data_IF_890855342370
#
_entry.id   IF_890855342370
#
_cell.length_a   1.000
_cell.length_b   1.000
_cell.length_c   1.000
_cell.angle_alpha   90.00
_cell.angle_beta   90.00
_cell.angle_gamma   90.00
#
_symmetry.space_group_name_H-M   'P 1'
#
loop_
_entity.id
_entity.type
_entity.pdbx_description
1 polymer ?
#
# COMPACT_ATOMS: atom_id res chain seq x y z
N UNK A 1 -19.08 32.03 -19.52
CA UNK A 1 -20.11 31.12 -19.82
C UNK A 1 -19.36 30.00 -18.66
N UNK A 2 -19.78 29.52 -17.53
CA UNK A 2 -18.84 28.45 -16.76
C UNK A 2 -19.83 27.10 -17.15
N UNK A 3 -19.60 26.42 -18.04
CA UNK A 3 -19.83 25.11 -18.30
C UNK A 3 -19.71 24.12 -16.98
N UNK A 4 -21.22 24.29 -15.98
CA UNK A 4 -21.70 23.49 -15.82
C UNK A 4 -21.40 21.84 -16.08
N UNK A 5 -20.43 21.10 -16.00
CA UNK A 5 -20.74 19.74 -16.47
C UNK A 5 -21.72 19.41 -15.53
N UNK A 6 -22.36 18.40 -15.93
CA UNK A 6 -23.50 17.79 -15.19
C UNK A 6 -22.58 16.85 -14.04
N UNK A 7 -23.24 16.73 -13.23
CA UNK A 7 -22.19 16.50 -11.38
C UNK A 7 -22.27 14.90 -12.16
N UNK A 8 -20.91 14.09 -12.13
CA UNK A 8 -20.70 13.10 -11.84
C UNK A 8 -21.88 12.16 -11.57
N UNK A 9 -22.28 11.21 -11.71
CA UNK A 9 -22.79 10.39 -11.85
C UNK A 9 -22.35 9.28 -10.93
N UNK A 10 -21.89 9.32 -9.51
CA UNK A 10 -20.94 8.48 -8.94
C UNK A 10 -21.84 8.26 -7.31
N UNK A 11 -21.58 7.31 -7.55
CA UNK A 11 -22.35 6.63 -6.07
C UNK A 11 -21.10 6.12 -5.10
N UNK A 12 -21.46 6.91 -3.79
CA UNK A 12 -20.68 5.87 -2.94
C UNK A 12 -20.70 4.57 -2.19
N UNK A 13 -20.46 3.33 -2.93
CA UNK A 13 -20.67 2.01 -2.70
C UNK A 13 -20.00 1.89 -1.29
N UNK A 14 -19.31 2.39 -0.42
CA UNK A 14 -18.67 2.10 0.62
C UNK A 14 -19.46 2.62 1.56
N UNK A 15 -20.43 3.53 1.44
CA UNK A 15 -21.30 4.09 2.52
C UNK A 15 -22.38 3.18 2.15
N UNK A 16 -23.30 2.28 1.11
CA UNK A 16 -24.09 1.77 0.84
C UNK A 16 -23.38 0.18 1.70
N UNK A 17 -22.22 -0.43 1.75
CA UNK A 17 -21.43 -1.26 2.17
C UNK A 17 -21.91 -0.92 3.87
N UNK A 18 -21.63 0.00 4.47
CA UNK A 18 -21.52 0.26 5.34
C UNK A 18 -23.32 0.30 6.24
N UNK A 19 -24.14 0.89 5.55
CA UNK A 19 -25.33 1.25 5.86
C UNK A 19 -25.84 -0.58 5.98
N UNK A 20 -25.55 -1.23 4.54
CA UNK A 20 -26.42 -2.66 4.42
C UNK A 20 -25.88 -3.44 5.90
N UNK A 21 -24.42 -2.85 6.13
CA UNK A 21 -23.79 -4.29 7.49
C UNK A 21 -24.78 -3.59 8.86
N UNK A 22 -24.87 -2.44 8.80
CA UNK A 22 -25.87 -1.64 10.12
C UNK A 22 -27.22 -2.51 10.42
N UNK A 23 -27.77 -2.09 8.89
CA UNK A 23 -29.08 -2.72 8.67
C UNK A 23 -29.31 -4.08 8.70
N UNK A 24 -28.06 -5.43 8.93
CA UNK A 24 -27.95 -6.79 8.39
C UNK A 24 -28.39 -7.42 7.59
N UNK A 25 -28.60 -6.44 6.53
CA UNK A 25 -28.93 -6.62 5.03
C UNK A 25 -28.30 -6.66 4.12
N UNK A 26 -28.51 -7.48 2.83
CA UNK A 26 -27.28 -7.84 1.25
C UNK A 26 -26.25 -8.04 1.78
N UNK A 27 -25.66 -8.70 3.33
CA UNK A 27 -24.23 -9.03 3.51
C UNK A 27 -23.32 -9.33 2.30
N UNK A 28 -23.71 -10.20 1.62
CA UNK A 28 -22.70 -10.52 0.60
C UNK A 28 -22.29 -9.61 -0.05
N UNK A 29 -23.20 -8.74 -0.23
CA UNK A 29 -22.92 -7.87 -1.24
C UNK A 29 -22.15 -6.87 -0.21
N UNK A 30 -22.40 -6.04 1.06
CA UNK A 30 -21.59 -5.87 1.28
C UNK A 30 -20.00 -5.91 1.93
N UNK A 31 -20.09 -7.53 2.39
CA UNK A 31 -19.16 -8.14 1.91
C UNK A 31 -17.81 -8.00 0.71
N UNK A 32 -18.71 -8.21 -0.36
CA UNK A 32 -17.80 -7.77 -1.45
C UNK A 32 -17.26 -6.49 -1.70
N UNK A 33 -18.35 -5.33 -1.47
CA UNK A 33 -17.81 -4.05 -1.29
C UNK A 33 -16.52 -3.95 -0.74
N UNK A 34 -16.82 -4.37 0.41
CA UNK A 34 -15.66 -4.18 1.33
C UNK A 34 -14.28 -4.93 1.36
N UNK A 35 -14.40 -6.00 0.59
CA UNK A 35 -13.37 -6.48 0.30
C UNK A 35 -12.47 -5.47 -0.96
N UNK A 36 -13.43 -5.48 -2.06
CA UNK A 36 -12.66 -4.58 -3.10
C UNK A 36 -12.12 -3.36 -2.84
N UNK A 37 -12.67 -2.61 -1.77
CA UNK A 37 -11.87 -1.59 -1.12
C UNK A 37 -10.76 -1.94 -0.49
N UNK A 38 -10.84 -2.83 0.34
CA UNK A 38 -9.77 -3.43 1.54
C UNK A 38 -8.49 -3.87 -0.03
N UNK A 39 -8.86 -4.64 -0.59
CA UNK A 39 -7.90 -5.05 -2.02
C UNK A 39 -7.36 -4.13 -2.74
N UNK A 40 -8.09 -2.86 -2.95
CA UNK A 40 -7.53 -1.55 -3.76
C UNK A 40 -6.81 -1.11 -2.63
N UNK A 41 -7.02 -0.59 -1.57
CA UNK A 41 -6.09 0.55 -0.37
C UNK A 41 -4.69 -0.62 -0.33
N UNK A 42 -4.70 -1.84 -0.02
CA UNK A 42 -3.54 -2.79 -0.10
C UNK A 42 -2.71 -3.09 -1.23
N UNK A 43 -3.27 -2.44 -2.23
CA UNK A 43 -2.72 -2.50 -3.62
C UNK A 43 -1.96 -0.83 -3.58
N UNK A 44 -2.32 -0.03 -3.45
CA UNK A 44 -2.25 1.57 -3.60
C UNK A 44 -1.20 1.58 -2.34
N UNK A 45 -0.88 0.83 -1.25
CA UNK A 45 0.30 0.51 -0.16
C UNK A 45 1.51 0.20 -1.24
N UNK A 46 1.13 -0.78 -1.78
CA UNK A 46 2.35 -1.21 -2.65
C UNK A 46 2.78 -0.50 -4.30
N UNK A 47 2.05 0.13 -4.67
CA UNK A 47 2.26 0.88 -5.64
C UNK A 47 2.84 2.52 -4.99
N UNK A 48 2.67 2.68 -4.17
CA UNK A 48 3.57 3.70 -3.50
C UNK A 48 5.18 3.42 -2.79
N UNK A 49 5.09 2.30 -2.47
CA UNK A 49 5.97 1.41 -2.20
C UNK A 49 7.17 0.99 -3.25
N UNK A 50 6.90 0.58 -4.59
CA UNK A 50 7.36 0.89 -5.40
C UNK A 50 8.10 2.23 -5.86
N UNK A 51 7.35 3.14 -5.83
CA UNK A 51 7.84 4.53 -5.96
C UNK A 51 8.88 4.70 -5.57
N UNK A 52 8.77 4.79 -3.97
CA UNK A 52 10.08 5.07 -3.05
C UNK A 52 10.80 3.98 -3.56
N UNK A 53 10.73 3.09 -3.99
CA UNK A 53 11.92 2.19 -4.48
C UNK A 53 12.35 2.91 -5.74
N UNK A 54 11.80 3.21 -6.75
CA UNK A 54 12.21 3.95 -7.78
C UNK A 54 12.84 4.90 -7.64
N UNK A 55 12.48 6.22 -6.53
CA UNK A 55 13.04 7.62 -5.92
C UNK A 55 14.70 6.85 -5.38
N UNK A 56 14.80 6.05 -4.90
CA UNK A 56 15.50 5.29 -4.04
C UNK A 56 17.00 5.25 -4.91
N UNK A 57 16.29 4.77 -6.28
CA UNK A 57 17.47 3.87 -7.50
C UNK A 57 17.73 5.30 -8.19
N UNK A 58 17.22 6.30 -8.67
CA UNK A 58 17.14 7.50 -8.71
C UNK A 58 18.54 7.96 -8.32
N UNK A 59 18.39 8.54 -6.95
CA UNK A 59 19.18 8.90 -5.81
C UNK A 59 20.60 8.21 -5.54
N UNK A 60 20.47 6.58 -6.06
CA UNK A 60 21.86 5.91 -5.57
C UNK A 60 22.69 6.22 -7.20
N UNK A 61 21.98 6.63 -8.11
CA UNK A 61 22.47 6.64 -9.19
C UNK A 61 23.54 7.75 -9.65
N UNK A 62 23.00 9.01 -8.55
CA UNK A 62 23.90 10.16 -8.73
C UNK A 62 25.26 10.03 -7.74
N UNK A 63 25.96 10.58 -8.17
CA UNK A 63 27.41 10.86 -8.04
C UNK A 63 27.36 11.17 -6.52
N UNK A 64 28.55 10.48 -5.18
CA UNK A 64 28.71 11.30 -4.28
C UNK A 64 28.60 12.84 -4.54
N UNK A 65 28.13 13.50 -3.60
CA UNK A 65 28.63 15.09 -3.51
C UNK A 65 29.37 15.02 -1.99
N UNK A 66 29.56 16.27 -2.01
CA UNK A 66 30.84 16.67 -0.42
C UNK A 66 29.60 16.20 0.75
N UNK A 67 28.35 16.98 0.49
CA UNK A 67 27.48 16.94 1.75
C UNK A 67 26.78 15.58 1.72
N UNK A 68 27.31 14.31 2.23
CA UNK A 68 26.96 12.87 1.55
C UNK A 68 25.23 12.78 2.87
N UNK A 69 25.22 13.89 4.20
CA UNK A 69 24.21 13.08 5.41
C UNK A 69 22.86 13.27 4.38
N UNK A 70 22.25 14.43 3.85
CA UNK A 70 21.41 14.62 3.56
C UNK A 70 20.85 13.63 2.73
N UNK A 71 21.57 13.05 1.58
CA UNK A 71 21.59 11.53 0.85
C UNK A 71 21.32 10.42 1.54
N UNK A 72 22.25 10.46 2.51
CA UNK A 72 22.27 9.09 3.06
C UNK A 72 21.01 8.79 4.17
N UNK A 73 20.42 9.83 4.74
CA UNK A 73 19.05 10.05 5.07
C UNK A 73 18.27 9.87 4.28
N UNK A 74 18.09 10.09 3.12
CA UNK A 74 16.67 10.06 2.42
C UNK A 74 16.78 8.82 1.92
N UNK A 75 18.08 8.33 1.28
CA UNK A 75 18.07 6.72 1.03
C UNK A 75 17.48 5.87 2.08
N UNK A 76 17.82 6.27 3.29
CA UNK A 76 17.58 4.88 4.07
C UNK A 76 15.72 5.20 4.46
N UNK A 77 15.45 6.48 4.52
CA UNK A 77 14.03 7.41 5.19
C UNK A 77 12.85 6.18 3.17
N UNK A 78 13.53 6.44 2.53
CA UNK A 78 12.81 5.84 1.12
C UNK A 78 12.76 4.48 1.35
N UNK A 79 13.42 3.33 1.40
CA UNK A 79 14.24 1.69 1.78
C UNK A 79 12.99 1.73 3.16
N UNK A 80 13.28 2.64 3.98
CA UNK A 80 12.48 2.03 5.43
C UNK A 80 10.94 2.37 4.70
N UNK A 81 10.39 3.28 4.15
CA UNK A 81 8.90 4.01 3.91
C UNK A 81 8.61 2.51 2.97
N UNK A 82 9.63 2.14 2.10
CA UNK A 82 8.76 0.92 1.15
C UNK A 82 8.71 -0.54 1.61
N UNK A 83 9.54 -0.10 2.65
CA UNK A 83 9.21 -1.57 3.78
C UNK A 83 8.32 -1.65 4.45
N UNK A 84 7.99 -0.42 5.36
CA UNK A 84 6.60 -0.39 5.74
C UNK A 84 5.51 -0.65 5.17
N UNK A 85 5.37 0.11 3.96
CA UNK A 85 4.37 0.42 3.23
C UNK A 85 3.84 -1.50 2.83
N UNK A 86 4.63 -2.47 2.28
CA UNK A 86 4.95 -3.41 2.22
C UNK A 86 4.71 -4.29 3.07
N UNK A 87 4.50 -3.95 4.31
CA UNK A 87 4.76 -4.59 5.52
C UNK A 87 3.01 -4.36 5.91
N UNK A 88 2.92 -3.21 5.57
CA UNK A 88 1.39 -2.88 5.97
C UNK A 88 0.19 -3.78 5.39
N UNK A 89 1.02 -4.33 3.54
CA UNK A 89 -0.33 -4.70 2.87
C UNK A 89 0.19 -5.64 2.74
N UNK A 90 0.95 -6.64 3.42
CA UNK A 90 1.09 -8.31 3.28
C UNK A 90 1.07 -8.85 5.15
N UNK A 91 1.37 -7.46 6.39
CA UNK A 91 1.25 -9.07 7.07
C UNK A 91 -0.08 -8.78 7.29
N UNK A 92 -0.77 -9.88 7.54
CA UNK A 92 -2.37 -10.23 7.88
C UNK A 92 -3.09 -10.24 9.61
N UNK A 93 -1.76 -9.79 10.29
CA UNK A 93 -1.91 -10.09 11.96
C UNK A 93 -2.45 -8.58 12.67
N UNK A 94 -2.51 -7.70 11.84
CA UNK A 94 -3.42 -6.68 12.51
C UNK A 94 -4.61 -6.64 12.39
N UNK A 95 -5.57 -6.92 13.85
CA UNK A 95 -7.37 -6.75 13.74
C UNK A 95 -7.96 -5.86 12.96
N UNK A 96 -7.40 -4.66 12.14
CA UNK A 96 -7.93 -3.74 11.34
C UNK A 96 -8.15 -4.54 10.01
N UNK A 97 -7.10 -5.23 9.74
CA UNK A 97 -7.07 -5.79 8.06
C UNK A 97 -7.27 -7.04 8.11
N UNK A 98 -8.47 -7.76 8.40
CA UNK A 98 -9.48 -9.00 8.01
C UNK A 98 -8.89 -9.45 6.77
N UNK A 99 -7.96 -9.43 6.08
CA UNK A 99 -7.47 -9.37 4.93
C UNK A 99 -7.41 -10.44 4.17
N UNK A 100 -6.70 -10.60 2.97
CA UNK A 100 -6.15 -11.53 2.48
C UNK A 100 -4.88 -12.03 2.66
N UNK A 101 -4.40 -13.40 3.06
CA UNK A 101 -2.81 -13.65 3.09
C UNK A 101 -2.09 -14.32 1.90
N UNK A 102 -1.34 -13.57 1.19
CA UNK A 102 -0.27 -13.46 0.07
C UNK A 102 0.55 -15.00 -0.03
N UNK A 103 0.70 -14.84 1.51
CA UNK A 103 1.65 -16.22 1.85
C UNK A 103 1.77 -17.46 0.98
N UNK A 104 0.50 -17.74 0.85
CA UNK A 104 -0.27 -19.33 0.13
C UNK A 104 0.43 -19.11 -1.80
N UNK A 105 0.63 -17.89 -2.03
CA UNK A 105 1.33 -17.28 -3.48
C UNK A 105 2.64 -17.39 -3.74
N UNK A 106 3.05 -17.04 -2.40
CA UNK A 106 4.51 -17.19 -2.04
C UNK A 106 5.46 -18.44 -2.54
N UNK A 107 6.49 -18.46 -3.45
CA UNK A 107 7.53 -19.75 -3.44
C UNK A 107 8.40 -19.81 -2.38
N UNK A 108 9.21 -20.40 -2.04
CA UNK A 108 9.91 -20.86 -0.56
C UNK A 108 10.70 -19.67 -0.68
N UNK A 109 11.51 -18.71 -1.65
CA UNK A 109 12.36 -17.85 -1.80
C UNK A 109 11.46 -16.63 -0.99
N UNK A 110 10.62 -16.47 -1.75
CA UNK A 110 9.85 -15.54 -1.56
C UNK A 110 9.15 -15.43 -0.20
N UNK A 111 8.79 -16.07 0.40
CA UNK A 111 8.34 -16.30 2.13
C UNK A 111 9.83 -16.03 3.03
N UNK A 112 10.83 -16.23 2.97
CA UNK A 112 12.06 -15.81 3.29
C UNK A 112 12.53 -14.57 3.03
N UNK A 113 12.27 -13.64 1.95
CA UNK A 113 12.24 -12.05 1.61
C UNK A 113 11.41 -11.70 2.46
N UNK A 114 10.02 -12.15 2.39
CA UNK A 114 8.38 -11.61 3.24
C UNK A 114 8.55 -12.07 4.33
N UNK A 115 9.14 -12.53 5.30
CA UNK A 115 9.86 -12.64 6.82
C UNK A 115 10.70 -11.71 6.79
N UNK A 116 11.79 -11.93 6.05
CA UNK A 116 13.17 -10.85 6.14
C UNK A 116 12.20 -9.18 6.25
N UNK A 117 11.77 -8.66 5.20
CA UNK A 117 11.03 -7.14 5.25
C UNK A 117 9.63 -7.34 6.57
N UNK A 118 9.02 -8.15 6.90
CA UNK A 118 8.27 -7.93 8.21
C UNK A 118 9.22 -7.58 9.38
N UNK A 119 10.20 -8.98 9.76
CA UNK A 119 11.16 -8.84 10.59
C UNK A 119 11.93 -7.35 10.71
N UNK A 120 11.77 -6.48 9.27
CA UNK A 120 13.15 -5.42 9.59
C UNK A 120 11.85 -4.23 10.00
N UNK A 121 10.57 -4.40 9.16
CA UNK A 121 9.74 -3.65 9.60
C UNK A 121 9.98 -3.36 11.36
N UNK A 122 9.24 -5.07 11.69
CA UNK A 122 9.02 -4.80 13.40
C UNK A 122 9.77 -4.60 14.63
N UNK A 123 11.74 -5.09 14.01
CA UNK A 123 12.58 -5.46 14.99
C UNK A 123 13.62 -3.97 14.83
N UNK A 124 13.82 -3.42 13.31
CA UNK A 124 14.63 -2.16 12.72
C UNK A 124 13.97 -0.94 12.67
N UNK A 125 12.71 -1.08 12.22
CA UNK A 125 12.31 -0.13 11.94
C UNK A 125 11.37 0.00 13.30
N UNK A 126 10.30 -0.12 13.78
CA UNK A 126 9.60 0.04 14.37
C UNK A 126 10.07 -0.23 16.40
N UNK A 127 11.43 -0.85 16.82
CA UNK A 127 11.73 -1.21 17.81
C UNK A 127 12.82 -1.14 17.83
N UNK A 128 13.81 -0.56 18.90
CA UNK A 128 15.23 -0.18 19.33
C UNK A 128 16.14 -1.98 19.44
N UNK A 129 15.50 -2.64 18.47
CA UNK A 129 16.67 -4.01 18.19
C UNK A 129 17.62 -4.14 17.44
N UNK A 130 17.97 -5.54 17.75
CA UNK A 130 19.69 -5.29 16.50
C UNK A 130 18.90 -5.58 14.92
N UNK A 131 17.46 -5.57 14.52
CA UNK A 131 16.99 -6.05 13.21
C UNK A 131 16.57 -7.37 13.11
N UNK A 132 16.28 -8.70 14.02
CA UNK A 132 16.25 -9.92 14.30
C UNK A 132 17.21 -10.75 13.42
N UNK A 133 16.46 -11.84 12.59
CA UNK A 133 17.31 -12.81 11.87
C UNK A 133 18.27 -12.17 10.31
N UNK A 134 17.30 -10.96 10.16
CA UNK A 134 18.23 -9.99 9.33
C UNK A 134 19.85 -10.60 9.05
N UNK A 135 20.36 -11.35 7.77
CA UNK A 135 21.62 -11.62 8.23
C UNK A 135 23.02 -10.34 8.11
N UNK A 136 22.43 -9.13 8.55
CA UNK A 136 23.47 -7.97 8.42
C UNK A 136 23.16 -6.80 9.72
N UNK A 137 24.34 -6.75 10.41
CA UNK A 137 24.03 -5.70 11.15
C UNK A 137 23.48 -4.11 11.25
N UNK A 138 22.51 -4.35 11.19
CA UNK A 138 21.77 -2.79 10.89
C UNK A 138 22.16 -1.89 11.42
N UNK A 139 22.16 -2.14 13.04
CA UNK A 139 22.33 -1.26 14.28
C UNK A 139 23.38 -1.80 14.92
N UNK A 140 24.95 -1.12 15.22
CA UNK A 140 25.61 -1.49 15.92
C UNK A 140 26.20 -0.27 17.05
N UNK A 141 25.83 -0.72 18.44
CA UNK A 141 25.78 0.36 19.36
C UNK A 141 26.99 -0.85 20.34
N UNK A 142 27.92 0.15 20.65
CA UNK A 142 28.84 -0.25 21.30
C UNK A 142 29.49 0.67 22.40
N UNK A 143 29.84 0.28 24.00
CA UNK A 143 30.05 0.91 24.74
C UNK A 143 31.45 0.99 24.85
N UNK A 144 32.49 2.00 24.38
CA UNK A 144 34.14 1.73 23.90
C UNK A 144 34.76 2.63 24.93
N UNK A 145 35.64 2.09 25.72
CA UNK A 145 36.63 2.97 26.32
C UNK A 145 37.95 3.01 25.60
N UNK A 146 37.62 4.59 24.97
CA UNK A 146 39.01 5.24 24.30
C UNK A 146 39.83 6.00 25.26
N UNK A 147 41.07 5.23 25.05
CA UNK A 147 41.98 5.64 25.08
C UNK A 147 43.31 6.02 24.52
N UNK A 148 42.88 7.17 23.24
CA UNK A 148 43.42 7.55 22.18
C UNK A 148 43.59 8.97 22.18
N UNK A 149 43.22 9.35 23.37
CA UNK A 149 43.58 10.95 23.62
C UNK A 149 43.80 11.15 24.86
N UNK A 150 45.25 11.66 24.59
CA UNK A 150 46.06 11.82 25.58
C UNK A 150 46.70 10.71 26.85
N UNK A 151 46.60 11.57 27.93
CA UNK A 151 47.07 10.56 28.86
C UNK A 151 46.05 9.82 29.56
N UNK A 152 44.80 10.12 29.22
CA UNK A 152 43.40 9.97 29.87
C UNK A 152 42.51 8.86 28.80
N UNK A 153 41.91 8.53 29.98
CA UNK A 153 40.97 7.27 29.11
C UNK A 153 39.57 7.57 29.26
N UNK A 154 38.60 7.61 28.49
CA UNK A 154 37.69 8.09 28.08
C UNK A 154 36.18 6.37 28.21
N UNK A 155 35.58 7.12 28.22
CA UNK A 155 34.07 6.21 28.43
C UNK A 155 33.11 6.79 27.22
N UNK A 156 32.85 6.11 26.14
CA UNK A 156 31.74 6.74 25.41
C UNK A 156 31.04 5.19 24.42
N UNK A 157 30.39 5.86 23.69
CA UNK A 157 29.34 5.35 22.56
C UNK A 157 29.28 5.14 21.02
N UNK A 158 30.16 3.90 20.66
CA UNK A 158 30.40 4.07 19.01
C UNK A 158 28.61 3.58 18.83
N UNK A 159 28.02 4.33 17.92
CA UNK A 159 27.45 4.02 17.26
C UNK A 159 27.12 4.14 15.53
N UNK A 160 26.78 3.20 14.78
CA UNK A 160 26.50 3.31 13.54
C UNK A 160 25.20 1.76 12.87
N UNK A 161 24.31 3.16 12.20
CA UNK A 161 23.42 2.60 11.29
C UNK A 161 24.03 2.34 10.36
N UNK A 162 23.25 1.27 9.41
CA UNK A 162 23.52 0.89 8.15
C UNK A 162 21.96 1.49 7.65
N UNK A 163 21.95 2.49 6.51
CA UNK A 163 21.14 3.13 6.03
C UNK A 163 20.56 2.79 4.53
N UNK A 164 21.48 2.04 3.67
CA UNK A 164 20.89 1.59 2.95
C UNK A 164 21.90 -0.14 2.91
N UNK A 165 21.34 -1.13 2.26
CA UNK A 165 21.78 -2.16 1.68
C UNK A 165 21.77 -2.75 0.43
N UNK A 166 22.26 -2.24 -0.83
CA UNK A 166 21.80 -2.54 -2.22
C UNK A 166 21.34 -4.13 -2.73
N UNK A 167 21.79 -4.85 -2.08
CA UNK A 167 20.96 -6.09 -1.99
C UNK A 167 19.37 -6.84 -1.19
N UNK A 168 19.44 -5.98 -0.41
CA UNK A 168 17.97 -5.65 0.38
C UNK A 168 17.40 -5.20 -0.40
N UNK A 169 17.74 -4.19 -0.93
CA UNK A 169 17.05 -3.31 -1.87
C UNK A 169 16.41 -3.66 -3.43
N UNK A 170 17.40 -4.63 -3.75
CA UNK A 170 17.36 -5.23 -4.91
C UNK A 170 16.36 -6.67 -4.33
N UNK A 171 16.47 -7.46 -3.36
CA UNK A 171 14.97 -8.24 -3.05
C UNK A 171 13.77 -7.91 -2.60
N UNK A 172 13.73 -7.00 -1.77
CA UNK A 172 12.40 -5.58 -1.52
C UNK A 172 12.12 -5.22 -2.94
N UNK A 173 12.41 -4.66 -3.91
CA UNK A 173 11.84 -3.96 -5.12
C UNK A 173 11.40 -5.44 -5.32
N UNK A 174 12.14 -6.85 -6.10
CA UNK A 174 11.25 -8.33 -6.59
C UNK A 174 10.00 -8.54 -5.73
N UNK A 175 10.25 -8.65 -4.49
CA UNK A 175 9.13 -8.94 -3.55
C UNK A 175 7.90 -7.63 -4.11
N UNK A 176 8.00 -6.46 -3.31
CA UNK A 176 7.42 -5.59 -4.02
C UNK A 176 6.39 -5.85 -5.30
N UNK A 177 7.33 -6.15 -6.31
CA UNK A 177 6.86 -5.78 -7.24
C UNK A 177 5.95 -7.42 -7.88
N UNK A 178 6.19 -7.74 -7.40
CA UNK A 178 5.22 -9.17 -7.23
C UNK A 178 4.15 -9.35 -6.34
N UNK A 179 4.11 -8.48 -5.40
CA UNK A 179 3.18 -8.36 -5.04
C UNK A 179 1.94 -7.47 -5.18
N UNK A 180 3.04 -6.38 -5.95
CA UNK A 180 1.94 -5.76 -6.18
C UNK A 180 0.94 -5.93 -7.42
N UNK A 181 1.68 -6.82 -8.18
CA UNK A 181 0.63 -7.57 -9.66
C UNK A 181 -0.24 -8.13 -9.11
N UNK A 182 -0.02 -9.23 -8.39
CA UNK A 182 -0.72 -10.31 -7.71
C UNK A 182 -1.73 -9.55 -6.88
N UNK A 183 -1.74 -8.43 -6.03
CA UNK A 183 -2.94 -7.52 -5.39
C UNK A 183 -3.66 -6.95 -6.58
N UNK A 184 -3.14 -6.06 -7.65
CA UNK A 184 -3.91 -5.68 -8.44
C UNK A 184 -4.71 -6.65 -9.50
N UNK A 185 -4.11 -7.85 -9.81
CA UNK A 185 -5.03 -9.15 -10.41
C UNK A 185 -6.38 -9.44 -9.43
N UNK A 186 -5.82 -9.26 -7.87
CA UNK A 186 -7.15 -9.67 -7.12
C UNK A 186 -8.31 -8.85 -6.50
N UNK A 187 -7.35 -7.54 -6.82
CA UNK A 187 -8.36 -6.35 -7.03
C UNK A 187 -9.32 -6.32 -8.04
N UNK A 188 -8.64 -6.62 -9.66
CA UNK A 188 -9.63 -6.80 -10.59
C UNK A 188 -11.02 -8.01 -10.22
N UNK A 189 -10.42 -8.97 -10.17
CA UNK A 189 -11.47 -9.66 -10.15
C UNK A 189 -12.14 -9.57 -8.94
N UNK A 190 -12.21 -9.20 -7.67
CA UNK A 190 -13.09 -8.67 -7.00
C UNK A 190 -13.90 -7.80 -7.23
N UNK A 191 -13.55 -6.80 -8.04
CA UNK A 191 -14.36 -5.63 -9.05
C UNK A 191 -15.26 -6.55 -9.81
N UNK A 192 -14.82 -7.55 -10.72
CA UNK A 192 -15.45 -8.39 -11.50
C UNK A 192 -17.14 -9.03 -10.76
N UNK A 193 -16.08 -10.14 -9.81
CA UNK A 193 -17.12 -10.95 -8.80
C UNK A 193 -18.06 -9.85 -8.51
N UNK A 194 -18.01 -8.13 -8.10
CA UNK A 194 -18.68 -7.50 -7.65
C UNK A 194 -19.44 -6.75 -8.49
N UNK A 195 -19.18 -6.72 -9.52
CA UNK A 195 -20.07 -6.19 -10.71
C UNK A 195 -20.63 -7.34 -10.84
N UNK A 196 -20.67 -8.55 -11.01
CA UNK A 196 -21.37 -9.88 -11.60
C UNK A 196 -22.51 -9.79 -10.32
N UNK A 197 -22.13 -9.72 -8.92
CA UNK A 197 -22.99 -9.42 -7.98
C UNK A 197 -24.54 -8.74 -8.17
N UNK A 198 -23.73 -7.23 -8.24
CA UNK A 198 -24.42 -6.35 -8.97
C UNK A 198 -25.78 -6.25 -9.91
N UNK A 199 -24.86 -7.13 -11.17
CA UNK A 199 -25.84 -7.58 -12.31
C UNK A 199 -27.43 -8.15 -11.90
N UNK A 200 -26.77 -9.37 -11.16
CA UNK A 200 -27.52 -10.28 -10.25
C UNK A 200 -28.83 -10.07 -9.87
N UNK A 201 -28.54 -9.13 -8.76
CA UNK A 201 -29.43 -8.78 -7.84
C UNK A 201 -30.10 -7.51 -8.22
N UNK A 202 -30.09 -6.56 -9.71
CA UNK A 202 -30.28 -5.63 -10.61
C UNK A 202 -31.53 -6.45 -11.17
N UNK A 203 -31.03 -7.78 -12.01
CA UNK A 203 -31.45 -8.60 -12.94
C UNK A 203 -33.34 -9.13 -11.59
N UNK A 204 -33.08 -9.90 -10.42
CA UNK A 204 -34.13 -10.01 -9.26
C UNK A 204 -34.87 -8.61 -9.10
N UNK A 205 -34.25 -7.34 -8.90
CA UNK A 205 -34.88 -6.35 -8.38
C UNK A 205 -34.62 -5.00 -9.23
N UNK A 206 -35.48 -4.90 -9.84
CA UNK A 206 -35.05 -3.65 -11.12
C UNK A 206 -34.97 -2.08 -10.09
N UNK A 207 -35.40 -1.97 -9.28
CA UNK A 207 -35.30 -1.10 -8.57
C UNK A 207 -33.92 -0.72 -7.41
N UNK A 208 -33.22 -1.78 -7.32
CA UNK A 208 -31.70 -2.03 -6.55
C UNK A 208 -31.48 -0.63 -6.55
N UNK A 209 -30.97 -0.38 -7.74
CA UNK A 209 -29.86 0.90 -7.90
C UNK A 209 -31.00 2.25 -7.90
N UNK A 210 -31.73 2.32 -7.97
CA UNK A 210 -32.69 3.49 -7.70
C UNK A 210 -33.04 3.67 -6.36
N UNK A 211 -33.12 2.73 -5.52
CA UNK A 211 -33.57 2.45 -4.35
C UNK A 211 -32.56 2.52 -3.08
N UNK A 212 -31.54 1.92 -3.52
CA UNK A 212 -30.31 1.27 -2.70
C UNK A 212 -29.07 2.27 -3.30
N UNK A 213 -29.09 2.17 -4.45
CA UNK A 213 -27.19 3.18 -4.84
C UNK A 213 -27.92 4.68 -5.11
N UNK A 214 -28.67 5.00 -5.60
CA UNK A 214 -28.63 6.50 -5.47
C UNK A 214 -29.07 7.33 -4.48
N UNK A 215 -29.34 6.43 -3.17
CA UNK A 215 -29.03 7.35 -2.37
C UNK A 215 -28.10 7.59 -1.68
N UNK A 216 -26.80 7.63 -1.78
CA UNK A 216 -25.69 7.71 -1.65
C UNK A 216 -24.77 8.15 -3.01
N UNK A 217 -25.03 9.70 -3.18
CA UNK A 217 -24.32 10.53 -4.28
C UNK A 217 -23.19 10.51 -3.88
N UNK A 218 -22.10 10.40 -4.73
CA UNK A 218 -20.51 10.87 -4.12
C UNK A 218 -20.32 12.34 -4.97
N UNK A 219 -19.80 13.14 -3.89
CA UNK A 219 -18.87 14.36 -4.49
C UNK A 219 -17.56 13.88 -4.89
N UNK A 220 -17.31 13.28 -6.46
CA UNK A 220 -15.83 13.20 -6.63
C UNK A 220 -14.63 14.26 -6.64
N UNK A 221 -15.35 15.70 -6.65
CA UNK A 221 -14.50 16.48 -6.40
C UNK A 221 -13.70 16.84 -5.37
N UNK A 222 -14.66 16.90 -4.07
CA UNK A 222 -14.70 16.90 -2.83
C UNK A 222 -13.88 15.54 -1.77
N UNK A 223 -13.64 14.52 -2.95
CA UNK A 223 -13.14 13.00 -2.20
C UNK A 223 -12.02 12.95 -2.92
N UNK A 224 -11.34 13.87 -4.35
CA UNK A 224 -10.34 13.95 -4.97
C UNK A 224 -9.84 14.91 -4.53
N UNK A 225 -9.06 15.47 -3.45
CA UNK A 225 -8.50 17.15 -3.67
C UNK A 225 -7.44 17.36 -4.60
N UNK A 226 -7.25 16.52 -5.30
CA UNK A 226 -5.70 17.44 -6.14
C UNK A 226 -6.93 17.15 -7.38
N UNK A 227 -6.67 18.52 -8.50
CA UNK A 227 -7.34 18.25 -9.92
C UNK A 227 -6.49 17.37 -10.73
N UNK A 228 -5.67 17.18 -10.64
CA UNK A 228 -4.80 16.18 -11.62
C UNK A 228 -5.50 14.43 -11.03
N UNK A 229 -5.70 14.52 -9.83
CA UNK A 229 -6.33 13.05 -9.38
C UNK A 229 -7.47 13.09 -10.12
N UNK A 230 -8.78 13.97 -10.08
CA UNK A 230 -9.73 14.23 -10.65
C UNK A 230 -9.94 13.65 -12.19
N UNK A 231 -9.19 14.79 -12.85
CA UNK A 231 -8.78 14.23 -14.29
C UNK A 231 -8.25 13.36 -14.12
N UNK A 232 -7.36 12.36 -13.51
CA UNK A 232 -6.83 10.94 -13.99
C UNK A 232 -7.98 10.06 -13.53
N UNK A 233 -9.09 10.40 -12.68
CA UNK A 233 -9.90 10.03 -12.26
C UNK A 233 -11.37 9.37 -13.49
N UNK A 234 -11.36 11.08 -14.02
CA UNK A 234 -12.50 11.01 -15.14
C UNK A 234 -11.81 9.85 -16.21
N UNK A 235 -10.51 10.27 -16.51
CA UNK A 235 -9.93 9.56 -17.98
C UNK A 235 -9.87 8.19 -17.62
N UNK A 236 -9.83 7.51 -16.53
CA UNK A 236 -9.83 5.84 -16.11
C UNK A 236 -10.99 5.20 -16.84
N UNK A 237 -12.43 6.49 -16.06
CA UNK A 237 -13.55 6.18 -16.47
C UNK A 237 -13.86 5.91 -18.01
N UNK A 238 -13.30 6.72 -18.66
CA UNK A 238 -13.99 7.23 -20.30
C UNK A 238 -13.39 5.96 -20.86
N UNK A 239 -11.71 5.55 -20.32
CA UNK A 239 -10.95 4.67 -21.61
C UNK A 239 -11.27 3.26 -20.60
N UNK A 240 -11.68 2.88 -19.89
CA UNK A 240 -12.37 1.64 -19.11
C UNK A 240 -11.02 1.13 -18.88
N UNK A 241 -9.67 1.71 -18.22
CA UNK A 241 -8.52 1.65 -17.34
C UNK A 241 -8.86 1.70 -16.33
N UNK A 242 -7.58 1.01 -15.58
CA UNK A 242 -7.34 0.74 -13.88
C UNK A 242 -8.24 0.16 -13.34
N UNK A 243 -9.30 0.86 -12.31
CA UNK A 243 -9.76 -0.13 -11.69
C UNK A 243 -11.22 0.35 -11.63
N UNK A 244 -11.39 0.68 -13.15
CA UNK A 244 -13.07 1.36 -13.36
C UNK A 244 -13.37 -0.45 -14.48
N UNK A 245 -13.83 -1.50 -14.59
CA UNK A 245 -14.50 -2.28 -14.87
C UNK A 245 -15.72 -2.92 -14.97
N UNK A 246 -15.93 -3.52 -15.85
CA UNK A 246 -17.39 -4.01 -15.58
C UNK A 246 -18.59 -3.31 -16.55
N UNK A 247 -20.09 -3.71 -16.57
CA UNK A 247 -21.29 -2.74 -16.98
C UNK A 247 -22.29 -3.27 -15.71
N UNK A 248 -22.76 -2.88 -14.79
CA UNK A 248 -24.25 -2.65 -14.24
C UNK A 248 -24.82 -2.34 -14.93
N UNK A 249 -25.74 -3.46 -15.69
CA UNK A 249 -26.86 -3.09 -16.53
C UNK A 249 -28.19 -2.11 -15.25
N UNK A 250 -28.49 -1.15 -15.92
CA UNK A 250 -29.98 -0.49 -15.30
C UNK A 250 -30.95 -0.35 -16.67
N UNK A 251 -31.91 -0.86 -16.70
CA UNK A 251 -33.05 -0.70 -17.56
C UNK A 251 -34.15 0.28 -17.14
#
# INVERSE_FOLDING_TARGET
MVEFGMPDSVYDLTALSERLFAERRLRPLAGKIQRAQDLSSLHADLVMATECLDALDALLATPPQDDNLIKSITEASLLSNAVVLYARATKTTSDERRGYDPRDKFNPEQKIVHQELCDLRDKAIAHFGSGGSYTGEWKVERVVLDASVGNDVRVGVATRRKTVDKKLAARARSQIEFACELFRQLSRRQIDELTDELNTLAAADAELINSEIHQHPLNLPMVLTSPDALDAARAARSQGHGYVKGVVRHD
#
